data_IF_248753676307
#
_entry.id   IF_248753676307
#
_cell.length_a   1.000
_cell.length_b   1.000
_cell.length_c   1.000
_cell.angle_alpha   90.00
_cell.angle_beta   90.00
_cell.angle_gamma   90.00
#
_symmetry.space_group_name_H-M   'P 1'
#
loop_
_entity.id
_entity.type
_entity.pdbx_description
1 polymer ?
#
# COMPACT_ATOMS: atom_id res chain seq x y z
N UNK A 1 22.81 1.79 5.24
CA UNK A 1 23.92 1.17 4.35
C UNK A 1 22.90 1.36 3.30
N UNK A 2 22.95 2.60 2.18
CA UNK A 2 22.35 2.84 0.92
C UNK A 2 21.85 1.04 -0.02
N UNK A 3 20.94 0.99 -0.35
CA UNK A 3 20.05 -0.06 -0.95
C UNK A 3 21.10 -0.33 -2.83
N UNK A 4 21.57 0.84 -3.05
CA UNK A 4 22.72 0.35 -4.01
C UNK A 4 24.19 0.13 -4.22
N UNK A 5 24.13 0.00 -2.78
CA UNK A 5 25.81 -0.75 -2.09
C UNK A 5 25.80 -1.78 -2.02
N UNK A 6 24.94 -2.54 -1.44
CA UNK A 6 24.72 -4.48 -0.84
C UNK A 6 24.68 -5.08 -2.19
N UNK A 7 25.37 -5.44 -2.74
CA UNK A 7 25.24 -6.55 -4.17
C UNK A 7 26.34 -7.76 -3.59
N UNK A 8 25.63 -7.81 -1.91
CA UNK A 8 26.35 -8.78 -1.45
C UNK A 8 25.92 -10.26 -1.79
N UNK A 9 26.92 -11.77 -1.98
CA UNK A 9 26.51 -12.86 -2.13
C UNK A 9 25.23 -13.23 -1.96
N UNK A 10 24.87 -12.81 -0.34
CA UNK A 10 23.84 -13.47 0.53
C UNK A 10 22.37 -12.81 -0.24
N UNK A 11 22.21 -11.68 -0.08
CA UNK A 11 21.38 -10.73 -1.24
C UNK A 11 21.01 -11.03 -2.72
N UNK A 12 22.07 -11.41 -3.02
CA UNK A 12 22.17 -11.58 -4.63
C UNK A 12 21.34 -13.20 -4.85
N UNK A 13 21.98 -14.11 -3.88
CA UNK A 13 21.46 -15.38 -3.86
C UNK A 13 19.62 -15.32 -3.72
N UNK A 14 19.54 -14.18 -2.84
CA UNK A 14 17.83 -14.47 -2.53
C UNK A 14 17.51 -14.19 -3.45
N UNK A 15 17.88 -12.61 -4.31
CA UNK A 15 17.17 -12.02 -5.43
C UNK A 15 17.10 -13.03 -6.69
N UNK A 16 17.84 -13.79 -6.93
CA UNK A 16 17.55 -14.66 -8.09
C UNK A 16 16.64 -15.97 -7.36
N UNK A 17 16.66 -16.22 -6.53
CA UNK A 17 16.17 -17.22 -5.91
C UNK A 17 14.59 -17.31 -5.79
N UNK A 18 13.99 -15.89 -6.06
CA UNK A 18 12.68 -15.05 -5.84
C UNK A 18 11.84 -15.61 -7.17
N UNK A 19 10.40 -15.16 -7.06
CA UNK A 19 9.53 -14.84 -7.92
C UNK A 19 9.60 -14.25 -8.76
N UNK A 20 10.88 -13.71 -9.86
CA UNK A 20 10.72 -13.08 -10.77
C UNK A 20 10.95 -11.87 -11.12
N UNK A 21 11.13 -11.29 -9.64
CA UNK A 21 11.21 -9.69 -9.13
C UNK A 21 12.81 -9.11 -8.97
N UNK A 22 13.23 -8.63 -9.75
CA UNK A 22 14.55 -7.98 -10.08
C UNK A 22 15.24 -6.81 -9.20
N UNK A 23 14.84 -7.37 -8.04
CA UNK A 23 15.27 -6.97 -6.74
C UNK A 23 16.92 -6.16 -6.58
N UNK A 24 17.67 -7.60 -7.29
CA UNK A 24 19.03 -6.77 -7.24
C UNK A 24 19.38 -5.37 -7.97
N UNK A 25 18.23 -5.33 -8.73
CA UNK A 25 18.09 -3.69 -9.24
C UNK A 25 17.41 -2.61 -9.06
N UNK A 26 16.71 -3.31 -7.87
CA UNK A 26 15.81 -2.18 -6.98
C UNK A 26 16.41 -0.53 -7.05
N UNK A 27 17.33 -0.34 -6.45
CA UNK A 27 17.97 0.96 -6.63
C UNK A 27 18.20 1.98 -8.27
N UNK A 28 18.50 1.03 -9.38
CA UNK A 28 18.56 1.66 -10.37
C UNK A 28 17.36 1.63 -11.07
N UNK A 29 15.73 0.89 -10.47
CA UNK A 29 14.35 1.08 -10.94
C UNK A 29 13.92 2.07 -10.21
N UNK A 30 15.10 2.57 -8.64
CA UNK A 30 13.65 3.09 -7.64
C UNK A 30 14.19 4.96 -8.53
N UNK A 31 15.51 4.69 -8.83
CA UNK A 31 16.25 6.25 -9.13
C UNK A 31 15.35 6.23 -10.99
N UNK A 32 15.22 5.38 -11.92
CA UNK A 32 14.33 5.52 -12.72
C UNK A 32 13.00 6.08 -12.69
N UNK A 33 12.28 5.40 -11.61
CA UNK A 33 10.88 5.45 -11.68
C UNK A 33 10.79 6.97 -10.98
N UNK A 34 11.93 7.61 -10.00
CA UNK A 34 12.13 8.72 -9.45
C UNK A 34 12.02 9.85 -10.14
N UNK A 35 13.05 9.57 -11.03
CA UNK A 35 13.08 10.64 -12.70
C UNK A 35 11.86 10.59 -13.66
N UNK A 36 11.18 9.40 -13.84
CA UNK A 36 10.06 9.52 -14.54
C UNK A 36 9.01 10.41 -13.88
N UNK A 37 8.95 10.09 -12.32
CA UNK A 37 7.45 10.51 -12.06
C UNK A 37 7.91 12.10 -12.40
N UNK A 38 9.43 12.90 -11.62
CA UNK A 38 9.49 14.00 -11.77
C UNK A 38 9.24 14.75 -13.81
N UNK A 39 9.52 14.16 -14.57
CA UNK A 39 9.22 14.28 -15.94
C UNK A 39 7.55 13.89 -16.53
N UNK A 40 7.07 13.23 -15.62
CA UNK A 40 5.31 13.23 -15.98
C UNK A 40 4.78 14.02 -15.18
N UNK A 41 5.15 14.71 -14.22
CA UNK A 41 4.51 15.57 -13.41
C UNK A 41 3.51 15.12 -13.16
N UNK A 42 3.27 14.32 -12.36
CA UNK A 42 1.23 13.98 -11.59
C UNK A 42 0.81 14.78 -10.80
N UNK A 43 0.16 15.02 -10.75
CA UNK A 43 -0.07 15.81 -9.14
C UNK A 43 -0.56 14.82 -8.04
N UNK A 44 -0.47 13.79 -7.74
CA UNK A 44 -0.82 12.68 -7.23
C UNK A 44 -0.28 11.49 -7.40
N UNK A 45 0.76 10.99 -6.58
CA UNK A 45 1.64 9.60 -6.30
C UNK A 45 0.54 8.57 -5.13
N UNK A 46 -0.43 7.08 -5.77
CA UNK A 46 -0.59 6.41 -4.81
C UNK A 46 0.63 5.45 -4.76
N UNK A 47 0.89 5.00 -3.78
CA UNK A 47 1.53 3.61 -3.32
C UNK A 47 0.79 3.33 -2.58
N UNK A 48 0.58 1.98 -3.14
CA UNK A 48 -0.76 1.11 -2.21
C UNK A 48 0.22 -0.42 -1.81
N UNK A 49 1.41 -0.33 -1.06
CA UNK A 49 1.70 -0.67 -0.01
C UNK A 49 2.94 -1.89 -0.46
N UNK A 50 3.26 -2.72 0.05
CA UNK A 50 4.31 -2.99 0.14
C UNK A 50 5.66 -2.54 -0.22
N UNK A 51 5.68 -1.20 0.64
CA UNK A 51 6.99 -0.61 0.07
C UNK A 51 8.52 -0.92 0.37
N UNK A 52 8.85 -1.77 1.11
CA UNK A 52 9.68 -2.67 1.41
C UNK A 52 9.96 -4.43 1.35
N UNK A 53 11.05 -4.59 1.09
CA UNK A 53 10.86 -6.08 1.45
C UNK A 53 10.27 -6.91 2.60
N UNK A 54 10.92 -6.92 3.74
CA UNK A 54 9.90 -7.13 4.84
C UNK A 54 10.42 -6.69 6.03
N UNK A 55 9.30 -4.86 5.74
CA UNK A 55 9.31 -4.38 6.41
C UNK A 55 10.83 -3.76 7.48
N UNK A 56 11.75 -3.52 7.10
CA UNK A 56 12.79 -3.11 7.71
C UNK A 56 13.23 -1.60 8.34
N UNK A 57 13.31 -1.37 9.02
CA UNK A 57 13.17 -0.11 9.67
C UNK A 57 13.86 0.78 8.53
N UNK A 58 14.99 0.85 8.30
CA UNK A 58 16.39 1.36 7.64
C UNK A 58 15.77 1.86 6.26
N UNK A 59 14.94 0.50 5.44
CA UNK A 59 14.52 0.98 4.17
C UNK A 59 13.70 1.68 4.19
N UNK A 60 12.19 1.95 5.21
CA UNK A 60 11.59 2.39 5.37
C UNK A 60 11.73 4.20 5.40
N UNK A 61 13.05 4.02 6.28
CA UNK A 61 13.65 5.65 6.44
C UNK A 61 14.31 6.07 4.98
N UNK A 62 14.96 5.24 4.39
CA UNK A 62 15.34 5.56 3.09
C UNK A 62 14.41 5.75 2.31
N UNK A 63 13.15 5.12 1.92
CA UNK A 63 12.52 5.45 1.23
C UNK A 63 11.77 6.29 1.42
N UNK A 64 11.48 6.97 2.42
CA UNK A 64 10.85 8.61 2.41
C UNK A 64 11.16 9.29 2.92
N UNK A 65 13.05 9.48 2.28
CA UNK A 65 13.71 10.46 1.93
C UNK A 65 13.82 10.41 0.99
N UNK A 66 13.64 9.27 -0.01
CA UNK A 66 13.33 9.68 -1.31
C UNK A 66 12.09 10.25 -1.67
N UNK A 67 10.79 10.04 -1.12
CA UNK A 67 9.61 10.74 -1.37
C UNK A 67 9.46 11.88 -1.26
N UNK A 68 10.06 12.69 -0.12
CA UNK A 68 10.66 13.97 -0.01
C UNK A 68 11.11 14.58 -1.15
N UNK A 69 11.59 13.89 -2.28
CA UNK A 69 12.56 14.32 -3.28
C UNK A 69 11.54 14.87 -4.25
N UNK A 70 10.17 14.18 -4.49
CA UNK A 70 9.40 14.33 -5.08
C UNK A 70 8.33 15.45 -4.61
N UNK A 71 7.84 15.45 -2.78
CA UNK A 71 7.44 16.02 -2.55
C UNK A 71 8.02 17.78 -2.53
N UNK A 72 9.15 18.15 -2.94
CA UNK A 72 9.50 18.95 -3.12
C UNK A 72 10.01 19.30 -4.14
N UNK A 73 9.38 18.48 -5.47
CA UNK A 73 9.38 18.64 -7.08
C UNK A 73 7.46 19.38 -7.12
N UNK A 74 6.89 19.12 -6.49
CA UNK A 74 5.32 19.54 -6.08
C UNK A 74 4.67 18.14 -6.23
N UNK A 75 5.36 16.99 -6.42
CA UNK A 75 4.20 15.83 -6.76
C UNK A 75 4.03 15.62 -5.27
N UNK A 76 2.01 15.62 -5.06
CA UNK A 76 1.60 14.68 -3.89
C UNK A 76 1.82 13.11 -3.98
N UNK A 77 2.04 13.15 -2.78
CA UNK A 77 2.26 11.43 -2.02
C UNK A 77 1.30 10.86 -1.04
N UNK A 78 0.48 10.06 -1.48
CA UNK A 78 -0.12 8.98 -0.67
C UNK A 78 0.10 7.51 -0.49
N UNK A 79 -0.06 7.11 0.48
CA UNK A 79 1.02 5.97 0.84
C UNK A 79 -0.22 5.05 2.22
N UNK A 80 -0.28 3.67 2.16
CA UNK A 80 -0.66 2.84 3.04
C UNK A 80 0.09 1.35 2.94
N UNK A 81 0.21 0.78 4.15
CA UNK A 81 1.12 -0.60 4.11
C UNK A 81 0.80 -1.58 3.23
N UNK A 82 1.68 -2.60 2.79
CA UNK A 82 1.38 -3.96 2.13
C UNK A 82 1.63 -5.01 3.79
N UNK A 83 1.46 -6.17 3.29
CA UNK A 83 1.63 -7.24 4.30
C UNK A 83 2.72 -7.31 4.49
N UNK A 84 3.89 -6.99 3.80
CA UNK A 84 5.79 -6.61 4.36
C UNK A 84 5.51 -5.51 5.57
N UNK A 85 5.14 -4.65 5.07
CA UNK A 85 6.06 -3.44 5.49
C UNK A 85 5.76 -3.13 7.28
N UNK A 86 4.85 -4.02 8.62
CA UNK A 86 4.92 -3.86 9.36
C UNK A 86 5.21 -4.76 10.21
N UNK A 87 5.35 -5.06 11.30
CA UNK A 87 5.53 -6.01 12.18
C UNK A 87 6.32 -7.13 11.63
N UNK A 88 7.18 -7.30 10.84
CA UNK A 88 7.45 -8.36 9.68
C UNK A 88 8.32 -9.09 10.54
N UNK A 89 8.46 -10.45 10.78
CA UNK A 89 9.53 -11.51 11.50
C UNK A 89 10.23 -11.60 10.91
N UNK A 90 9.96 -11.68 9.40
CA UNK A 90 11.41 -11.62 8.68
C UNK A 90 12.07 -10.36 7.81
N UNK A 91 12.11 -9.21 8.83
CA UNK A 91 12.95 -8.32 8.80
C UNK A 91 14.62 -8.31 8.89
N UNK A 92 15.13 -8.42 8.22
CA UNK A 92 16.87 -8.68 7.73
C UNK A 92 17.92 -7.82 7.08
N UNK A 93 18.98 -7.41 7.33
CA UNK A 93 19.77 -7.01 6.64
C UNK A 93 20.73 -8.10 5.90
N UNK A 94 21.29 -8.00 4.97
CA UNK A 94 21.70 -8.86 4.08
C UNK A 94 22.91 -7.84 4.02
N UNK A 95 24.20 -9.43 4.40
CA UNK A 95 25.93 -8.99 4.45
C UNK A 95 26.48 -10.01 3.92
N UNK A 96 27.62 -9.23 3.88
CA UNK A 96 29.33 -10.53 3.25
C UNK A 96 29.46 -12.09 3.43
N UNK A 97 28.78 -12.15 4.85
CA UNK A 97 28.79 -13.19 5.58
C UNK A 97 27.73 -13.68 5.61
N UNK A 98 26.35 -13.17 5.31
CA UNK A 98 25.35 -13.88 5.51
C UNK A 98 24.01 -12.98 5.72
N UNK A 99 22.78 -13.12 6.61
CA UNK A 99 21.96 -12.28 7.11
C UNK A 99 21.93 -11.94 8.68
N UNK A 100 21.53 -10.77 9.18
CA UNK A 100 21.12 -10.57 10.07
C UNK A 100 19.70 -9.97 10.79
N UNK A 101 19.30 -10.73 11.82
CA UNK A 101 17.31 -9.92 11.87
C UNK A 101 17.68 -8.36 12.58
N UNK A 102 16.73 -7.36 11.90
CA UNK A 102 17.04 -5.95 11.85
C UNK A 102 15.39 -5.57 12.62
N UNK A 103 15.39 -4.72 12.81
CA UNK A 103 14.17 -4.18 13.41
C UNK A 103 13.18 -4.16 12.67
N UNK A 104 11.80 -4.28 12.24
CA UNK A 104 10.55 -4.12 11.56
C UNK A 104 10.09 -2.90 12.23
N UNK A 105 9.14 -2.09 11.78
CA UNK A 105 8.49 -1.19 12.25
C UNK A 105 7.33 -1.72 12.71
N UNK A 106 6.67 -0.93 13.50
CA UNK A 106 5.32 -0.74 14.17
C UNK A 106 4.48 -0.20 13.20
N UNK A 107 3.14 -0.06 13.23
CA UNK A 107 1.97 0.98 12.66
C UNK A 107 2.05 2.11 12.92
N UNK A 108 2.52 2.24 14.58
CA UNK A 108 2.91 3.96 14.89
C UNK A 108 4.10 4.28 14.34
N UNK A 109 4.87 3.82 14.20
CA UNK A 109 6.27 4.11 13.00
C UNK A 109 5.66 4.16 12.05
N UNK A 110 4.97 3.29 11.13
CA UNK A 110 4.74 3.59 9.92
C UNK A 110 4.05 5.15 9.66
N UNK A 111 2.94 5.86 10.39
CA UNK A 111 2.08 6.75 10.26
C UNK A 111 3.09 7.59 10.79
N UNK A 112 4.28 7.44 11.76
CA UNK A 112 5.73 9.31 11.91
C UNK A 112 6.13 9.13 10.64
N UNK A 113 6.63 7.50 9.87
CA UNK A 113 8.03 7.76 8.65
C UNK A 113 6.90 8.60 7.84
N UNK A 114 6.10 8.14 7.94
CA UNK A 114 5.64 8.67 6.08
C UNK A 114 3.98 9.84 6.72
N UNK A 115 4.25 10.34 7.47
CA UNK A 115 3.63 11.44 8.14
C UNK A 115 3.29 12.47 7.15
N UNK A 116 4.39 13.00 6.59
CA UNK A 116 3.69 14.29 4.85
C UNK A 116 3.15 13.44 3.87
N UNK A 117 3.34 11.92 4.02
CA UNK A 117 2.35 11.75 2.50
C UNK A 117 0.87 10.73 2.72
N UNK A 118 0.33 11.86 3.25
CA UNK A 118 -1.01 11.60 3.09
C UNK A 118 -1.08 11.89 4.59
N UNK A 119 -0.85 10.81 5.80
CA UNK A 119 -1.15 11.09 7.31
C UNK A 119 -1.69 12.69 7.84
N UNK A 120 -0.33 13.16 7.47
CA UNK A 120 -1.16 15.03 8.01
C UNK A 120 -1.53 15.89 7.03
N UNK A 121 -2.16 15.73 5.87
CA UNK A 121 -3.18 16.19 5.33
C UNK A 121 -4.14 15.55 5.36
N UNK A 122 -4.51 14.24 5.62
CA UNK A 122 -5.98 13.23 5.81
C UNK A 122 -6.54 14.23 6.72
N UNK A 123 -8.37 14.64 5.57
CA UNK A 123 -9.19 15.07 6.60
C UNK A 123 -9.74 14.41 7.48
N UNK A 124 -10.02 12.86 7.77
CA UNK A 124 -10.20 11.79 8.69
C UNK A 124 -9.39 10.57 8.54
N UNK A 125 -8.79 10.41 9.83
CA UNK A 125 -8.53 9.54 9.84
C UNK A 125 -9.11 7.91 10.90
N UNK A 126 -8.88 6.96 10.62
CA UNK A 126 -9.55 5.93 10.93
C UNK A 126 -8.88 5.44 12.45
N UNK A 127 -9.53 5.45 13.84
CA UNK A 127 -8.90 5.53 14.69
C UNK A 127 -8.35 3.84 15.15
N UNK A 128 -9.21 2.52 14.38
CA UNK A 128 -8.37 1.42 14.53
C UNK A 128 -7.63 0.99 13.53
N UNK A 129 -7.23 1.41 12.38
CA UNK A 129 -5.96 1.33 11.69
C UNK A 129 -5.51 2.39 11.16
N UNK A 130 -4.62 2.02 9.82
CA UNK A 130 -4.01 3.14 9.20
C UNK A 130 -4.86 3.63 7.77
N UNK A 131 -6.22 3.23 7.99
CA UNK A 131 -6.91 3.65 7.09
C UNK A 131 -7.20 5.11 7.37
N UNK A 132 -6.99 5.90 5.82
CA UNK A 132 -7.48 7.69 6.11
C UNK A 132 -7.80 7.99 4.88
N UNK A 133 -9.16 8.91 5.24
CA UNK A 133 -9.58 10.20 3.66
C UNK A 133 -8.43 11.50 3.08
N UNK A 134 -8.40 12.01 2.22
CA UNK A 134 -7.48 12.29 1.94
C UNK A 134 -8.27 13.16 0.77
N UNK A 135 -9.26 14.41 0.88
CA UNK A 135 -9.55 14.86 -0.29
C UNK A 135 -8.50 15.67 -1.38
N UNK A 136 -8.46 15.46 -2.19
CA UNK A 136 -7.52 15.69 -3.77
C UNK A 136 -8.49 17.07 -3.86
N UNK A 137 -9.33 17.21 -4.00
CA UNK A 137 -10.05 18.42 -3.86
C UNK A 137 -11.86 18.56 -3.56
N UNK A 138 -12.74 18.90 -3.80
CA UNK A 138 -14.47 19.57 -3.46
C UNK A 138 -15.31 18.34 -3.98
N UNK A 139 -14.44 17.66 -5.24
CA UNK A 139 -15.30 16.74 -6.29
C UNK A 139 -14.41 15.38 -6.49
N UNK A 140 -13.34 15.75 -5.89
CA UNK A 140 -12.55 14.12 -6.26
C UNK A 140 -11.99 13.98 -4.40
N UNK A 141 -12.33 12.54 -3.59
CA UNK A 141 -12.05 11.99 -2.53
C UNK A 141 -11.14 10.71 -3.15
N UNK A 142 -9.86 10.80 -1.84
CA UNK A 142 -9.01 9.35 -1.98
C UNK A 142 -9.54 8.50 -0.48
N UNK A 143 -10.22 7.58 -0.52
CA UNK A 143 -10.33 6.39 0.29
C UNK A 143 -9.15 5.74 0.86
N UNK A 144 -8.56 5.64 1.43
CA UNK A 144 -7.11 5.08 1.65
C UNK A 144 -7.15 3.81 2.60
N UNK A 145 -7.27 2.63 2.45
CA UNK A 145 -7.91 1.58 3.17
C UNK A 145 -6.71 0.82 3.33
N UNK A 146 -6.57 0.43 5.14
CA UNK A 146 -5.65 -0.61 5.44
C UNK A 146 -6.13 -1.96 5.02
N UNK A 147 -6.02 -2.58 4.54
CA UNK A 147 -6.51 -4.01 5.02
C UNK A 147 -5.36 -4.96 5.51
N UNK A 148 -4.10 -4.70 5.65
CA UNK A 148 -2.94 -5.42 6.46
C UNK A 148 -3.59 -5.75 8.00
N UNK A 149 -2.98 -6.96 8.55
CA UNK A 149 -3.28 -7.73 9.44
C UNK A 149 -1.59 -7.97 10.25
N UNK A 150 -1.34 -7.01 10.54
CA UNK A 150 0.38 -6.58 11.50
C UNK A 150 -0.05 -7.02 13.11
N UNK A 151 -1.36 -6.96 13.83
CA UNK A 151 -1.61 -7.65 14.75
C UNK A 151 -2.72 -8.63 15.22
N UNK A 152 -2.54 -9.15 16.53
CA UNK A 152 -1.51 -9.59 16.79
C UNK A 152 -0.03 -9.95 16.44
N UNK A 153 -0.73 -10.51 14.87
CA UNK A 153 0.92 -10.90 14.18
C UNK A 153 0.58 -10.61 12.57
N UNK A 154 1.91 -10.55 11.96
CA UNK A 154 1.55 -9.96 10.53
C UNK A 154 1.19 -11.57 9.99
N UNK A 155 0.12 -11.37 8.99
CA UNK A 155 -0.72 -11.86 8.14
C UNK A 155 -0.42 -12.08 6.79
N UNK A 156 -0.28 -12.70 5.85
CA UNK A 156 -0.37 -12.71 4.36
C UNK A 156 -1.82 -11.83 3.86
N UNK A 157 -2.90 -12.31 4.17
CA UNK A 157 -3.96 -11.89 4.00
C UNK A 157 -4.56 -10.73 4.27
N UNK A 158 -5.59 -10.06 3.33
CA UNK A 158 -6.19 -8.82 3.52
C UNK A 158 -7.56 -9.32 4.49
N UNK A 159 -7.65 -8.01 5.19
CA UNK A 159 -8.74 -8.05 6.16
C UNK A 159 -9.11 -6.21 6.38
N UNK A 160 -10.34 -5.57 6.41
CA UNK A 160 -10.86 -4.55 6.37
C UNK A 160 -11.39 -5.00 8.07
N UNK A 161 -11.37 -4.14 9.54
CA UNK A 161 -11.34 -4.09 10.48
C UNK A 161 -13.03 -3.43 10.73
N UNK A 162 -14.03 -4.40 11.38
CA UNK A 162 -15.47 -3.81 11.81
C UNK A 162 -15.32 -2.26 12.31
N UNK A 163 -14.36 -1.66 12.87
CA UNK A 163 -14.10 -0.45 13.44
C UNK A 163 -14.27 0.56 12.26
N UNK A 164 -13.09 -0.23 10.57
CA UNK A 164 -12.78 0.55 9.83
C UNK A 164 -14.09 0.91 8.93
N UNK A 165 -14.79 0.00 8.78
CA UNK A 165 -16.53 0.15 8.05
C UNK A 165 -17.37 1.30 8.87
N UNK A 166 -17.74 1.24 10.55
CA UNK A 166 -18.10 2.45 11.21
C UNK A 166 -17.80 3.48 10.83
N UNK A 167 -15.89 3.86 10.52
CA UNK A 167 -15.58 4.97 10.11
C UNK A 167 -15.89 5.12 8.71
N UNK A 168 -16.06 4.16 7.95
CA UNK A 168 -16.18 4.90 6.76
C UNK A 168 -17.36 4.80 6.12
N UNK A 169 -18.52 4.61 6.88
CA UNK A 169 -19.83 5.15 6.61
C UNK A 169 -20.07 6.29 6.42
N UNK A 170 -20.30 6.87 7.38
CA UNK A 170 -20.14 8.33 7.14
C UNK A 170 -19.29 9.34 6.62
N UNK A 171 -18.43 8.90 6.28
CA UNK A 171 -17.47 9.70 4.97
C UNK A 171 -18.14 9.36 3.67
N UNK A 172 -18.88 8.20 3.28
CA UNK A 172 -19.08 7.83 2.24
C UNK A 172 -20.59 8.46 2.01
N UNK A 173 -21.36 8.65 2.93
CA UNK A 173 -22.50 9.39 3.11
C UNK A 173 -22.76 10.90 2.41
N UNK A 174 -21.41 11.08 3.40
CA UNK A 174 -20.69 12.74 3.35
C UNK A 174 -20.22 12.89 1.85
N UNK A 175 -19.72 12.32 1.07
CA UNK A 175 -19.75 12.24 -0.69
C UNK A 175 -20.59 12.68 -1.32
N UNK A 176 -21.35 11.45 -1.15
CA UNK A 176 -22.80 10.91 -1.36
C UNK A 176 -23.54 12.59 -1.90
N UNK A 177 -23.56 13.27 -0.56
CA UNK A 177 -24.33 14.26 -0.11
C UNK A 177 -24.02 15.59 -1.18
N UNK A 178 -22.11 15.32 -0.86
CA UNK A 178 -21.62 16.46 -1.65
C UNK A 178 -21.55 16.35 -2.90
N UNK A 179 -21.68 15.18 -3.60
CA UNK A 179 -21.48 14.40 -5.30
C UNK A 179 -20.18 14.60 -5.65
N UNK A 180 -19.23 14.30 -4.31
CA UNK A 180 -17.70 13.90 -4.91
C UNK A 180 -17.43 12.25 -5.01
N UNK A 181 -16.96 12.50 -5.80
CA UNK A 181 -16.54 11.03 -6.28
C UNK A 181 -14.70 10.56 -6.06
N UNK A 182 -15.48 9.10 -4.86
CA UNK A 182 -14.37 8.83 -3.92
C UNK A 182 -13.61 7.47 -5.14
N UNK A 183 -12.81 7.40 -5.11
CA UNK A 183 -11.70 6.79 -5.52
C UNK A 183 -11.37 5.61 -4.12
N UNK A 184 -11.47 4.54 -4.14
CA UNK A 184 -11.09 3.62 -2.67
C UNK A 184 -9.30 2.66 -3.27
N UNK A 185 -8.61 2.39 -2.41
CA UNK A 185 -7.17 1.99 -2.23
C UNK A 185 -7.18 1.14 -1.30
N UNK A 186 -6.66 0.07 -1.13
CA UNK A 186 -5.87 -0.60 -0.61
C UNK A 186 -4.59 -1.38 -0.81
N UNK A 187 -4.02 -2.40 -0.08
CA UNK A 187 -3.15 -3.41 -0.48
C UNK A 187 -3.83 -4.45 -1.69
N UNK A 188 -4.31 -5.10 -0.72
CA UNK A 188 -5.33 -6.27 -1.01
C UNK A 188 -5.95 -6.02 -1.92
N UNK A 189 -6.20 -7.33 -3.14
CA UNK A 189 -7.66 -7.00 -4.03
C UNK A 189 -9.15 -6.96 -3.59
N UNK A 190 -10.06 -5.69 -4.05
CA UNK A 190 -11.38 -5.58 -3.90
C UNK A 190 -11.97 -6.99 -4.23
N UNK A 191 -11.90 -7.20 -5.34
CA UNK A 191 -12.36 -8.47 -6.34
C UNK A 191 -11.18 -9.40 -6.77
N UNK A 192 -11.80 -10.73 -6.77
CA UNK A 192 -11.04 -11.98 -7.06
C UNK A 192 -10.34 -11.79 -8.25
N UNK A 193 -8.90 -12.12 -8.90
CA UNK A 193 -8.75 -12.07 -10.14
C UNK A 193 -9.11 -12.70 -11.35
N UNK A 194 -9.49 -13.64 -10.81
CA UNK A 194 -9.78 -15.22 -11.55
C UNK A 194 -10.67 -15.79 -10.45
N UNK A 195 -11.76 -16.88 -11.20
CA UNK A 195 -12.71 -17.71 -10.75
C UNK A 195 -12.28 -19.16 -10.12
N UNK A 196 -10.82 -19.14 -9.73
CA UNK A 196 -10.01 -20.31 -9.95
C UNK A 196 -8.92 -19.80 -8.39
N UNK A 197 -9.20 -18.13 -8.26
CA UNK A 197 -7.97 -17.39 -7.48
C UNK A 197 -8.41 -17.85 -5.85
N UNK A 198 -9.38 -17.94 -5.29
CA UNK A 198 -9.87 -18.08 -3.85
C UNK A 198 -9.25 -19.73 -3.72
N UNK A 199 -9.24 -21.07 -4.86
CA UNK A 199 -9.00 -22.04 -5.01
C UNK A 199 -7.43 -22.46 -4.47
N UNK A 200 -6.64 -21.31 -4.87
CA UNK A 200 -5.06 -21.89 -4.94
C UNK A 200 -4.09 -20.60 -4.30
N UNK A 201 -4.61 -19.48 -3.74
CA UNK A 201 -4.68 -18.43 -3.37
C UNK A 201 -5.56 -17.23 -2.65
N UNK A 202 -5.93 -17.91 -1.41
CA UNK A 202 -6.73 -17.32 -0.52
C UNK A 202 -6.93 -16.23 -0.12
N UNK A 203 -5.62 -15.96 -0.01
CA UNK A 203 -4.83 -14.45 0.97
C UNK A 203 -4.81 -13.45 -0.27
N UNK A 204 -4.91 -13.30 -1.26
CA UNK A 204 -5.10 -12.46 -2.74
C UNK A 204 -6.08 -11.31 -2.13
N UNK A 205 -7.41 -11.47 -2.06
CA UNK A 205 -8.13 -11.09 -1.68
C UNK A 205 -8.64 -10.84 -0.38
N UNK A 206 -9.38 -9.39 -0.02
CA UNK A 206 -9.84 -8.91 0.93
C UNK A 206 -10.65 -10.06 1.59
N UNK A 207 -10.69 -10.46 3.04
CA UNK A 207 -11.58 -11.57 3.37
C UNK A 207 -12.70 -10.59 3.59
N UNK A 208 -13.82 -11.74 3.73
CA UNK A 208 -15.84 -10.86 3.19
C UNK A 208 -15.62 -9.74 2.46
N UNK A 209 -15.02 -9.42 1.08
CA UNK A 209 -14.69 -8.70 0.69
C UNK A 209 -16.25 -8.34 -0.17
N UNK A 210 -17.15 -8.98 -0.17
CA UNK A 210 -18.46 -8.92 -0.95
C UNK A 210 -19.26 -7.52 0.21
N UNK A 211 -18.82 -7.55 1.53
CA UNK A 211 -18.95 -6.65 2.28
C UNK A 211 -18.92 -5.48 1.56
N UNK A 212 -17.49 -4.89 1.97
CA UNK A 212 -17.02 -4.34 1.37
C UNK A 212 -17.33 -3.45 0.02
N UNK A 213 -17.42 -4.61 -0.86
CA UNK A 213 -17.61 -4.24 -2.46
C UNK A 213 -19.18 -3.68 -2.26
N UNK A 214 -20.01 -4.12 -1.62
CA UNK A 214 -21.46 -3.72 -1.40
C UNK A 214 -21.72 -2.36 -0.84
N UNK A 215 -20.68 -2.18 0.27
CA UNK A 215 -20.87 -0.89 0.62
C UNK A 215 -20.36 0.44 -0.39
N UNK A 216 -18.83 0.11 -0.75
CA UNK A 216 -18.58 1.03 -1.58
C UNK A 216 -19.35 1.01 -2.87
N UNK A 217 -20.14 0.43 -3.75
CA UNK A 217 -20.90 0.60 -4.57
C UNK A 217 -22.08 1.29 -4.41
N UNK A 218 -22.73 0.60 -3.61
CA UNK A 218 -24.07 1.53 -3.02
C UNK A 218 -23.65 2.83 -2.49
N UNK A 219 -22.28 3.74 -2.16
CA UNK A 219 -22.53 4.38 -2.57
C UNK A 219 -21.63 5.46 -3.32
N UNK A 220 -21.62 4.52 -4.70
CA UNK A 220 -21.41 5.29 -6.15
C UNK A 220 -20.01 5.07 -5.66
N UNK A 221 -18.85 4.54 -5.35
CA UNK A 221 -17.39 3.88 -5.67
C UNK A 221 -17.78 3.13 -6.89
N UNK A 222 -17.04 3.46 -8.06
CA UNK A 222 -16.95 2.74 -9.09
C UNK A 222 -15.31 2.50 -9.61
N UNK A 223 -13.88 3.09 -8.73
CA UNK A 223 -12.92 2.75 -8.70
C UNK A 223 -12.08 2.36 -7.57
N UNK A 224 -11.71 0.72 -7.88
CA UNK A 224 -10.87 1.05 -6.26
C UNK A 224 -9.37 0.38 -7.33
N UNK A 225 -8.25 0.75 -6.27
CA UNK A 225 -6.96 0.67 -6.69
C UNK A 225 -6.23 -0.48 -6.12
N UNK A 226 -5.69 -1.47 -6.04
CA UNK A 226 -4.65 -2.90 -5.30
C UNK A 226 -3.53 -2.79 -5.65
N UNK A 227 -2.61 -3.27 -5.39
CA UNK A 227 -1.37 -4.10 -5.06
C UNK A 227 -1.43 -5.30 -5.02
N UNK A 228 -0.84 -6.13 -4.13
CA UNK A 228 -0.23 -7.45 -4.03
C UNK A 228 0.01 -8.52 -4.85
N UNK A 229 -0.66 -8.35 -5.69
CA UNK A 229 -0.60 -9.48 -6.95
C UNK A 229 0.79 -9.28 -7.62
N UNK A 230 1.07 -8.48 -7.56
CA UNK A 230 2.90 -8.41 -8.43
C UNK A 230 2.07 -8.07 -9.94
N UNK A 231 1.31 -8.19 -10.63
CA UNK A 231 0.59 -8.19 -12.03
C UNK A 231 -0.20 -6.35 -12.30
N UNK A 232 -0.57 -6.55 -13.48
CA UNK A 232 -1.23 -5.14 -14.02
C UNK A 232 -2.60 -5.83 -14.74
N UNK A 233 -3.64 -5.40 -13.72
CA UNK A 233 -4.75 -6.54 -14.10
C UNK A 233 -5.73 -5.26 -13.93
N UNK A 234 -6.84 -5.63 -14.65
CA UNK A 234 -8.52 -4.67 -14.46
C UNK A 234 -9.32 -5.71 -14.49
N UNK A 235 -10.48 -5.63 -13.59
CA UNK A 235 -11.36 -6.29 -13.46
C UNK A 235 -12.62 -5.80 -12.66
N UNK A 236 -13.78 -5.62 -13.33
CA UNK A 236 -14.99 -5.18 -13.29
C UNK A 236 -15.91 -6.28 -12.64
N UNK A 237 -16.53 -5.83 -11.31
CA UNK A 237 -17.60 -6.53 -10.95
C UNK A 237 -18.99 -6.21 -11.80
N UNK A 238 -19.51 -7.24 -12.61
CA UNK A 238 -20.88 -6.46 -13.41
C UNK A 238 -22.03 -6.37 -12.32
N UNK A 239 -22.27 -6.72 -11.64
CA UNK A 239 -23.66 -6.76 -10.79
C UNK A 239 -23.65 -5.17 -9.94
N UNK A 240 -22.12 -4.51 -9.69
CA UNK A 240 -21.94 -3.74 -9.09
C UNK A 240 -21.82 -2.39 -9.59
N UNK A 241 -20.40 -2.78 -10.60
CA UNK A 241 -19.78 -1.57 -11.50
C UNK A 241 -18.41 -1.24 -10.82
N UNK A 242 -18.34 -1.64 -9.48
CA UNK A 242 -16.94 -1.36 -9.51
C UNK A 242 -15.62 -2.21 -9.90
#
# INVERSE_FOLDING_TARGET
EKLAGNRCDSFVGMARGGDGRVLEYGWEVMDAFLDDMKEEDPDLLILSGDLTLDGEKASHEELAELLEGLSEAGIEVAVIPGNHDINNPDARRYTADGTEKVESITADEFRDIYADFGYVAADSRDPASLSYLYKIDSANWLLMLDSCQYEPKNEVGGMIRRETYEWMEPILEEAEREGARVISVSHHNLLDESGVSRTFYDNCTIEHNEELVRMLSDHGVRLHLSGHLHIQHYKEDEDTGI
#
